data_IF_310789606733
#
_entry.id   IF_310789606733
#
_cell.length_a   1.000
_cell.length_b   1.000
_cell.length_c   1.000
_cell.angle_alpha   90.00
_cell.angle_beta   90.00
_cell.angle_gamma   90.00
#
_symmetry.space_group_name_H-M   'P 1'
#
loop_
_entity.id
_entity.type
_entity.pdbx_description
1 polymer ?
#
# COMPACT_ATOMS: atom_id res chain seq x y z
N UNK A 1 -11.54 -19.03 5.54
CA UNK A 1 -11.02 -18.11 6.15
C UNK A 1 -9.44 -18.11 6.80
N UNK A 2 -8.79 -16.74 6.38
CA UNK A 2 -7.65 -16.78 6.77
C UNK A 2 -7.22 -15.82 7.50
N UNK A 3 -6.39 -16.57 8.63
CA UNK A 3 -6.02 -15.98 9.75
C UNK A 3 -5.10 -15.25 9.45
N UNK A 4 -5.41 -13.77 10.38
CA UNK A 4 -4.81 -12.61 9.90
C UNK A 4 -3.15 -12.44 10.77
N UNK A 5 -3.03 -13.85 11.38
CA UNK A 5 -1.54 -13.51 12.36
C UNK A 5 -0.67 -14.11 11.64
N UNK A 6 -0.89 -14.48 10.41
CA UNK A 6 0.31 -15.00 9.24
C UNK A 6 1.30 -13.72 8.64
N UNK A 7 0.57 -12.60 8.36
CA UNK A 7 1.52 -11.44 7.95
C UNK A 7 2.78 -11.57 8.87
N UNK A 8 3.49 -12.00 8.65
CA UNK A 8 4.57 -11.73 8.83
C UNK A 8 5.60 -10.37 8.09
N UNK A 9 4.63 -9.59 8.02
CA UNK A 9 5.01 -7.86 7.18
C UNK A 9 4.91 -7.18 7.89
N UNK A 10 5.29 -6.07 7.45
CA UNK A 10 4.99 -4.25 7.96
C UNK A 10 3.54 -4.08 8.05
N UNK A 11 2.58 -3.33 8.73
CA UNK A 11 0.82 -3.25 8.31
C UNK A 11 1.26 -1.72 8.62
N UNK A 12 0.78 -1.38 7.24
CA UNK A 12 0.70 0.18 6.92
C UNK A 12 -0.90 0.39 6.74
N UNK A 13 -1.16 0.94 7.75
CA UNK A 13 -2.91 2.24 8.04
C UNK A 13 -2.70 3.30 6.95
N UNK A 14 -3.40 2.86 5.75
CA UNK A 14 -3.99 3.94 5.06
C UNK A 14 -4.94 5.15 5.26
N UNK A 15 -4.47 6.23 5.14
CA UNK A 15 -5.45 7.45 5.53
C UNK A 15 -6.87 7.25 5.17
N UNK A 16 -8.02 7.81 5.81
CA UNK A 16 -9.58 7.82 5.41
C UNK A 16 -9.32 8.36 3.87
N UNK A 17 -8.31 9.25 3.40
CA UNK A 17 -8.59 9.76 2.44
C UNK A 17 -7.34 9.89 1.53
N UNK A 18 -7.26 9.11 0.41
CA UNK A 18 -6.26 8.61 -0.80
C UNK A 18 -6.70 9.24 -1.92
N UNK A 19 -6.65 10.79 -2.05
CA UNK A 19 -6.92 11.63 -3.73
C UNK A 19 -5.57 11.41 -4.24
N UNK A 20 -6.18 12.17 -4.89
CA UNK A 20 -4.86 12.19 -6.35
C UNK A 20 -4.02 13.48 -5.97
N UNK A 21 -4.36 14.25 -4.58
CA UNK A 21 -3.71 14.98 -3.96
C UNK A 21 -2.02 13.97 -2.64
N UNK A 22 -2.75 12.82 -2.31
CA UNK A 22 -2.29 12.57 -1.51
C UNK A 22 -1.61 11.78 -2.43
N UNK A 23 -1.45 11.02 -3.19
CA UNK A 23 -0.56 10.53 -3.99
C UNK A 23 1.38 10.52 -4.22
N UNK A 24 1.59 11.96 -4.34
CA UNK A 24 3.08 11.82 -4.26
C UNK A 24 3.48 11.15 -2.96
N UNK A 25 2.56 11.69 -1.86
CA UNK A 25 2.61 11.62 -0.74
C UNK A 25 3.04 9.79 0.15
N UNK A 26 2.45 9.51 -0.38
CA UNK A 26 1.74 7.81 -0.63
C UNK A 26 3.21 7.02 -0.94
N UNK A 27 3.31 7.76 -2.41
CA UNK A 27 4.66 6.73 -2.96
C UNK A 27 5.79 7.04 -1.86
N UNK A 28 6.10 8.51 -1.82
CA UNK A 28 6.85 8.76 -0.49
C UNK A 28 7.15 7.62 0.99
N UNK A 29 5.85 7.75 1.16
CA UNK A 29 5.53 7.06 2.39
C UNK A 29 6.13 5.60 2.23
N UNK A 30 5.54 4.80 0.69
CA UNK A 30 5.68 3.73 0.60
C UNK A 30 7.19 2.96 0.31
N UNK A 31 8.07 4.23 -0.41
CA UNK A 31 9.26 4.04 -1.02
C UNK A 31 10.32 3.05 0.54
N UNK A 32 10.43 3.37 1.31
CA UNK A 32 11.00 3.05 2.65
C UNK A 32 10.84 1.15 2.41
N UNK A 33 9.33 1.14 2.51
CA UNK A 33 9.19 -0.63 2.52
C UNK A 33 9.04 -1.30 1.30
N UNK A 34 10.17 -0.77 0.45
CA UNK A 34 10.02 -1.11 -0.87
C UNK A 34 11.13 -2.67 -0.36
N UNK A 35 10.62 -3.88 -1.06
CA UNK A 35 11.49 -4.89 -0.82
C UNK A 35 11.31 -5.89 0.76
N UNK A 36 10.35 -4.79 1.30
CA UNK A 36 9.74 -5.46 2.55
C UNK A 36 8.20 -6.15 2.63
N UNK A 37 8.18 -7.29 2.97
CA UNK A 37 7.12 -8.19 3.20
C UNK A 37 5.54 -7.09 3.99
N UNK A 38 5.00 -6.01 3.25
CA UNK A 38 4.01 -5.15 3.67
C UNK A 38 2.50 -5.08 3.74
N UNK A 39 1.59 -5.23 4.54
CA UNK A 39 0.67 -5.34 4.20
C UNK A 39 -0.31 -3.75 4.92
N UNK A 40 -1.17 -3.42 3.52
CA UNK A 40 -1.50 -2.50 3.24
C UNK A 40 -3.19 -2.53 4.44
N UNK A 41 -3.46 -1.62 5.37
CA UNK A 41 -5.06 -1.28 5.68
C UNK A 41 -5.78 -0.51 5.49
N UNK A 42 -6.84 -1.22 5.02
CA UNK A 42 -7.71 -0.05 4.05
C UNK A 42 -9.05 0.25 5.27
N UNK A 43 -9.13 -0.22 6.26
CA UNK A 43 -10.27 0.27 7.26
C UNK A 43 -10.47 1.47 7.40
N UNK A 44 -9.79 1.94 7.32
CA UNK A 44 -10.51 3.68 7.28
C UNK A 44 -10.81 4.38 6.18
N UNK A 45 -10.16 3.74 5.05
CA UNK A 45 -10.39 4.74 3.68
C UNK A 45 -11.83 4.72 3.19
N UNK A 46 -11.97 5.74 3.12
CA UNK A 46 -13.48 5.84 2.99
C UNK A 46 -13.66 6.62 1.34
N UNK A 47 -12.28 7.39 1.14
CA UNK A 47 -12.18 7.87 -0.09
C UNK A 47 -11.00 7.32 -1.42
N UNK A 48 -10.95 6.78 -2.28
CA UNK A 48 -10.17 5.98 -2.50
C UNK A 48 -9.99 6.62 -4.13
N UNK A 49 -9.24 7.79 -4.42
CA UNK A 49 -8.85 7.87 -6.01
C UNK A 49 -8.45 7.35 -7.04
N UNK A 50 -8.45 7.38 -8.57
CA UNK A 50 -8.04 6.58 -9.36
C UNK A 50 -6.30 6.18 -9.23
N UNK A 51 -5.55 7.63 -8.67
CA UNK A 51 -4.26 8.05 -9.07
C UNK A 51 -3.96 7.18 -7.88
N UNK A 52 -3.92 7.27 -6.85
CA UNK A 52 -3.47 6.31 -5.60
C UNK A 52 -3.87 5.25 -5.59
N UNK A 53 -4.55 4.43 -6.14
CA UNK A 53 -5.10 3.11 -7.06
C UNK A 53 -3.95 2.85 -7.92
N UNK A 54 -3.41 3.48 -8.81
CA UNK A 54 -2.33 3.43 -9.82
C UNK A 54 -0.97 3.32 -9.09
N UNK A 55 -1.16 3.85 -7.91
CA UNK A 55 0.42 4.21 -7.45
C UNK A 55 0.90 2.61 -6.69
N UNK A 56 -0.48 2.17 -5.86
CA UNK A 56 -0.86 0.95 -5.44
C UNK A 56 -0.97 -0.32 -5.73
N UNK A 57 -1.12 0.04 -6.93
CA UNK A 57 -0.85 -1.21 -8.36
C UNK A 57 0.51 -0.90 -8.99
N UNK A 58 0.95 -0.09 -8.78
CA UNK A 58 2.38 0.03 -9.58
C UNK A 58 3.41 -0.57 -8.10
N UNK A 59 3.34 0.14 -7.41
CA UNK A 59 3.80 -0.45 -6.24
C UNK A 59 3.62 -2.15 -5.74
N UNK A 60 2.76 -2.74 -6.17
CA UNK A 60 2.51 -3.82 -5.75
C UNK A 60 3.20 -4.75 -7.02
N UNK A 61 2.77 -4.21 -8.44
CA UNK A 61 3.77 -4.68 -9.48
C UNK A 61 5.16 -4.59 -9.43
N UNK A 62 5.82 -3.73 -8.95
CA UNK A 62 7.23 -3.33 -8.71
C UNK A 62 7.75 -4.16 -7.74
N UNK A 63 6.95 -4.22 -6.56
CA UNK A 63 7.57 -5.41 -5.45
C UNK A 63 7.51 -6.27 -6.00
N UNK A 64 6.30 -7.14 -6.28
CA UNK A 64 5.72 -8.61 -6.62
C UNK A 64 7.12 -8.79 -8.05
N UNK A 65 7.03 -7.86 -8.74
CA UNK A 65 8.30 -8.37 -9.82
C UNK A 65 9.89 -7.97 -9.57
N UNK A 66 9.63 -7.78 -8.61
CA UNK A 66 11.45 -8.10 -7.24
C UNK A 66 11.56 -9.05 -6.64
N UNK A 67 10.49 -10.28 -7.19
CA UNK A 67 10.23 -11.79 -6.55
C UNK A 67 11.39 -12.67 -7.45
N UNK A 68 12.49 -12.14 -7.39
CA UNK A 68 13.39 -13.35 -8.08
C UNK A 68 13.49 -13.55 -9.66
#
# INVERSE_FOLDING_TARGET
>A
MADPALFNGTRYALPARLDTAYAPKLLADLLPYQGQNICLDFKEVTILGTLCLQVLMNARHHWGAGGH
#
